data_IF_845633371739
#
_entry.id   IF_845633371739
#
_cell.length_a   1.000
_cell.length_b   1.000
_cell.length_c   1.000
_cell.angle_alpha   90.00
_cell.angle_beta   90.00
_cell.angle_gamma   90.00
#
_symmetry.space_group_name_H-M   'P 1'
#
loop_
_entity.id
_entity.type
_entity.pdbx_description
1 polymer ?
#
# COMPACT_ATOMS: atom_id res chain seq x y z
N UNK A 1 -14.92 5.90 24.26
CA UNK A 1 -15.78 4.94 23.52
C UNK A 1 -15.19 4.87 22.02
N UNK A 2 -14.80 5.92 21.45
CA UNK A 2 -14.66 6.40 20.28
C UNK A 2 -13.18 6.14 19.99
N UNK A 3 -11.82 5.98 20.78
CA UNK A 3 -10.84 5.72 20.79
C UNK A 3 -10.41 4.16 20.53
N UNK A 4 -11.18 3.21 20.95
CA UNK A 4 -11.57 1.97 20.89
C UNK A 4 -11.89 1.30 19.58
N UNK A 5 -13.10 1.93 18.93
CA UNK A 5 -13.73 1.89 17.98
C UNK A 5 -12.38 2.04 16.42
N UNK A 6 -11.75 2.94 16.65
CA UNK A 6 -10.92 4.11 15.55
C UNK A 6 -9.16 2.90 15.77
N UNK A 7 -8.98 2.23 16.84
CA UNK A 7 -7.93 1.54 16.97
C UNK A 7 -8.35 -0.03 16.38
N UNK A 8 -9.70 -0.52 16.41
CA UNK A 8 -10.42 -2.13 16.02
C UNK A 8 -9.80 -1.82 14.41
N UNK A 9 -10.94 -0.23 13.78
CA UNK A 9 -10.46 0.57 12.12
C UNK A 9 -9.30 0.18 11.57
N UNK A 10 -8.06 0.87 12.17
CA UNK A 10 -7.07 1.00 11.87
C UNK A 10 -6.33 -0.76 12.07
N UNK A 11 -6.47 -1.48 12.91
CA UNK A 11 -6.06 -2.95 12.88
C UNK A 11 -6.73 -3.72 11.66
N UNK A 12 -8.15 -3.65 11.26
CA UNK A 12 -8.33 -4.13 10.44
C UNK A 12 -7.85 -3.95 8.98
N UNK A 13 -7.76 -2.60 8.66
CA UNK A 13 -7.22 -1.70 7.22
C UNK A 13 -5.93 -2.91 7.49
N UNK A 14 -4.86 -2.56 8.62
CA UNK A 14 -3.48 -3.18 8.50
C UNK A 14 -3.43 -4.45 7.93
N UNK A 15 -4.20 -5.57 8.61
CA UNK A 15 -4.48 -6.46 8.31
C UNK A 15 -4.67 -7.16 6.58
N UNK A 16 -6.01 -6.08 6.02
CA UNK A 16 -6.48 -6.10 4.81
C UNK A 16 -5.32 -5.63 3.78
N UNK A 17 -4.36 -4.79 4.11
CA UNK A 17 -2.90 -4.68 3.40
C UNK A 17 -2.17 -5.60 3.15
N UNK A 18 -1.67 -6.32 4.62
CA UNK A 18 -0.87 -7.23 4.68
C UNK A 18 -1.27 -8.91 3.87
N UNK A 19 -3.23 -8.64 3.56
CA UNK A 19 -3.39 -9.99 2.79
C UNK A 19 -3.50 -9.39 1.24
N UNK A 20 -3.77 -8.31 1.15
CA UNK A 20 -3.66 -7.71 -0.31
C UNK A 20 -2.44 -7.83 -1.10
N UNK A 21 -1.00 -8.03 -0.27
CA UNK A 21 0.05 -7.83 -0.98
C UNK A 21 0.85 -9.16 -1.61
N UNK A 22 0.48 -10.23 -1.10
CA UNK A 22 0.98 -11.56 -1.48
C UNK A 22 0.07 -12.43 -3.18
N UNK A 23 -0.89 -11.16 -2.95
CA UNK A 23 -1.98 -11.37 -4.19
C UNK A 23 -1.45 -10.91 -5.65
N UNK A 24 -1.39 -9.47 -5.24
CA UNK A 24 -0.91 -8.72 -6.13
C UNK A 24 0.81 -9.00 -6.95
N UNK A 25 1.59 -9.51 -6.00
CA UNK A 25 2.92 -10.10 -6.52
C UNK A 25 2.28 -11.32 -7.16
N UNK A 26 1.63 -11.96 -6.40
CA UNK A 26 0.88 -13.58 -7.31
C UNK A 26 0.74 -13.14 -9.10
N UNK A 27 0.09 -12.25 -9.47
CA UNK A 27 -0.69 -11.48 -10.19
C UNK A 27 0.38 -11.30 -11.20
N UNK A 28 1.39 -10.43 -10.52
CA UNK A 28 2.78 -9.84 -11.46
C UNK A 28 3.64 -11.10 -11.89
N UNK A 29 3.83 -12.26 -10.94
CA UNK A 29 4.95 -13.30 -11.16
C UNK A 29 4.23 -14.03 -11.97
N UNK A 30 2.41 -14.44 -12.42
CA UNK A 30 2.23 -15.21 -12.90
C UNK A 30 2.07 -14.66 -13.85
N UNK A 31 1.66 -13.28 -14.90
CA UNK A 31 2.05 -13.06 -16.03
C UNK A 31 2.93 -12.79 -16.28
N UNK A 32 4.42 -12.28 -15.62
CA UNK A 32 5.78 -12.40 -16.08
C UNK A 32 5.78 -13.70 -16.44
N UNK A 33 5.98 -14.85 -15.79
CA UNK A 33 5.74 -16.05 -15.96
C UNK A 33 5.26 -17.17 -17.28
N UNK A 34 4.23 -16.44 -17.40
CA UNK A 34 3.12 -16.57 -18.51
C UNK A 34 3.84 -16.38 -19.87
N UNK A 35 4.00 -15.05 -19.54
CA UNK A 35 4.96 -14.29 -20.82
C UNK A 35 6.12 -15.09 -21.10
N UNK A 36 7.43 -15.51 -20.16
CA UNK A 36 7.94 -15.93 -20.51
C UNK A 36 8.05 -17.17 -21.08
N UNK A 37 7.05 -18.28 -20.35
CA UNK A 37 6.61 -19.68 -21.18
C UNK A 37 6.37 -19.25 -22.29
N UNK A 38 5.74 -18.37 -22.51
CA UNK A 38 4.90 -18.33 -24.33
C UNK A 38 6.13 -17.82 -25.18
N UNK A 39 6.91 -16.73 -24.69
CA UNK A 39 8.40 -16.49 -25.55
C UNK A 39 9.49 -17.34 -25.72
N UNK A 40 9.38 -18.52 -24.56
CA UNK A 40 10.44 -19.37 -24.19
C UNK A 40 11.45 -18.94 -24.14
N UNK A 41 11.19 -17.67 -23.32
CA UNK A 41 12.61 -17.28 -22.63
C UNK A 41 12.15 -16.49 -21.31
N UNK A 42 12.59 -16.90 -20.23
CA UNK A 42 12.16 -16.91 -18.48
C UNK A 42 12.90 -15.44 -18.50
N UNK A 43 14.04 -14.82 -18.95
CA UNK A 43 14.12 -13.82 -18.72
C UNK A 43 13.38 -12.45 -18.96
N UNK A 44 12.64 -12.56 -20.50
CA UNK A 44 11.75 -12.23 -20.49
C UNK A 44 10.54 -11.39 -20.08
N UNK A 45 9.89 -12.89 -19.43
CA UNK A 45 9.33 -13.16 -18.05
C UNK A 45 9.45 -12.51 -17.01
N UNK A 46 10.42 -12.48 -16.58
CA UNK A 46 11.08 -11.67 -15.17
C UNK A 46 11.24 -10.71 -15.54
N UNK A 47 11.87 -9.40 -16.38
CA UNK A 47 11.47 -8.55 -17.20
C UNK A 47 10.16 -7.97 -17.30
N UNK A 48 9.43 -8.66 -17.91
CA UNK A 48 8.08 -7.88 -17.74
C UNK A 48 7.10 -7.73 -16.47
N UNK A 49 7.81 -9.07 -15.65
CA UNK A 49 7.79 -9.06 -14.09
C UNK A 49 8.02 -7.43 -13.18
N UNK A 50 9.04 -7.51 -13.19
CA UNK A 50 9.62 -6.17 -12.64
C UNK A 50 9.19 -4.94 -13.05
N UNK A 51 9.12 -5.02 -14.27
CA UNK A 51 8.49 -3.60 -15.13
C UNK A 51 6.85 -3.70 -14.79
N UNK A 52 6.10 -4.59 -14.18
CA UNK A 52 4.86 -4.32 -13.63
C UNK A 52 5.30 -3.75 -12.32
N UNK A 53 5.95 -3.93 -11.07
CA UNK A 53 6.31 -4.17 -10.27
C UNK A 53 7.04 -2.61 -9.57
N UNK A 54 7.77 -1.99 -11.03
CA UNK A 54 8.07 -0.66 -11.32
C UNK A 54 7.25 -0.03 -11.64
N UNK A 55 6.35 -0.48 -12.12
CA UNK A 55 4.84 0.56 -12.79
C UNK A 55 3.96 0.64 -11.55
N UNK A 56 3.80 -0.11 -10.96
CA UNK A 56 3.23 0.05 -9.44
C UNK A 56 4.06 0.51 -8.63
N UNK A 57 5.10 0.88 -8.58
CA UNK A 57 5.54 1.50 -7.31
C UNK A 57 5.64 3.17 -7.74
N UNK A 58 5.65 4.18 -8.75
CA UNK A 58 4.82 4.77 -9.11
C UNK A 58 4.07 5.72 -8.71
N UNK A 59 4.00 6.35 -7.35
CA UNK A 59 2.57 7.12 -7.31
C UNK A 59 1.47 7.47 -8.32
N UNK A 60 2.23 8.30 -9.32
CA UNK A 60 1.23 8.92 -10.30
C UNK A 60 0.81 8.03 -11.04
N UNK A 61 1.33 6.82 -11.70
CA UNK A 61 0.90 6.04 -12.67
C UNK A 61 -0.19 4.72 -11.81
N UNK A 62 0.17 4.37 -10.84
CA UNK A 62 0.15 3.43 -9.41
C UNK A 62 -1.42 2.63 -10.21
N UNK A 63 -2.51 3.68 -9.98
CA UNK A 63 -3.84 3.48 -10.28
C UNK A 63 -4.20 2.72 -11.67
N UNK A 64 -3.64 3.31 -12.81
CA UNK A 64 -3.55 3.20 -14.25
C UNK A 64 -2.93 1.82 -14.65
N UNK A 65 -1.91 1.22 -13.90
CA UNK A 65 -0.63 0.41 -14.09
C UNK A 65 -1.81 -1.06 -13.27
N UNK A 66 -2.07 -0.45 -11.87
CA UNK A 66 -3.17 -1.39 -11.75
C UNK A 66 -4.68 -2.14 -12.01
N UNK A 67 -4.84 -1.34 -12.86
CA UNK A 67 -5.99 -1.27 -13.82
C UNK A 67 -5.58 -2.22 -15.10
N UNK A 68 -4.77 -1.67 -15.88
CA UNK A 68 -3.70 -2.58 -16.77
C UNK A 68 -3.56 -4.38 -16.18
N UNK A 69 -3.05 -4.39 -15.57
CA UNK A 69 -2.07 -5.19 -14.69
C UNK A 69 -3.59 -6.36 -14.18
N UNK A 70 -4.76 -6.27 -13.42
CA UNK A 70 -6.17 -6.48 -13.36
C UNK A 70 -6.78 -6.71 -14.33
N UNK A 71 -6.54 -6.06 -15.63
CA UNK A 71 -7.27 -6.64 -17.11
C UNK A 71 -6.60 -7.56 -17.95
N UNK A 72 -4.95 -8.18 -17.50
CA UNK A 72 -3.92 -8.60 -18.01
C UNK A 72 -4.25 -9.74 -17.86
N UNK A 73 -4.90 -9.66 -16.03
CA UNK A 73 -4.69 -11.03 -15.16
C UNK A 73 -6.12 -11.14 -15.55
N UNK A 74 -7.32 -11.06 -16.19
CA UNK A 74 -8.50 -11.33 -16.15
C UNK A 74 -8.60 -12.34 -17.30
N UNK A 75 -7.79 -11.52 -18.77
CA UNK A 75 -7.69 -12.29 -19.83
C UNK A 75 -6.57 -13.60 -19.70
N UNK A 76 -5.44 -13.75 -18.50
CA UNK A 76 -4.64 -14.65 -18.56
C UNK A 76 -5.72 -16.20 -17.77
N UNK A 77 -6.46 -15.55 -17.03
CA UNK A 77 -7.80 -16.44 -16.32
C UNK A 77 -8.78 -16.91 -17.23
N UNK A 78 -9.17 -16.43 -17.95
CA UNK A 78 -10.18 -16.62 -19.18
C UNK A 78 -9.48 -17.55 -19.68
N UNK A 79 -8.18 -17.24 -20.53
CA UNK A 79 -7.49 -17.87 -21.09
C UNK A 79 -6.71 -19.49 -21.04
N UNK A 80 -6.20 -19.53 -19.68
CA UNK A 80 -6.08 -20.69 -19.06
C UNK A 80 -7.16 -21.68 -18.69
N UNK A 81 -8.20 -21.05 -18.15
CA UNK A 81 -9.64 -21.45 -18.24
C UNK A 81 -10.07 -22.72 -19.38
N UNK A 82 -9.82 -21.88 -20.64
CA UNK A 82 -9.83 -23.05 -21.91
C UNK A 82 -8.86 -24.07 -21.70
N UNK A 83 -7.59 -23.46 -21.48
CA UNK A 83 -6.55 -24.18 -21.96
C UNK A 83 -6.35 -25.48 -21.12
N UNK A 84 -6.41 -25.10 -19.57
CA UNK A 84 -5.98 -26.66 -18.94
C UNK A 84 -7.38 -26.80 -18.26
N UNK A 85 -8.38 -26.18 -18.06
CA UNK A 85 -9.56 -27.00 -17.95
C UNK A 85 -10.97 -27.07 -18.54
N UNK A 86 -10.67 -27.08 -19.64
CA UNK A 86 -11.98 -27.24 -21.36
C UNK A 86 -12.90 -26.22 -21.11
N UNK A 87 -12.57 -25.64 -20.05
CA UNK A 87 -14.04 -24.15 -19.90
C UNK A 87 -14.24 -24.28 -21.27
N UNK A 88 -15.95 -24.22 -21.66
CA UNK A 88 -16.45 -23.51 -22.94
C UNK A 88 -16.54 -21.88 -22.64
N UNK A 89 -16.38 -21.17 -24.03
CA UNK A 89 -16.13 -19.76 -24.03
C UNK A 89 -16.78 -18.96 -23.07
N UNK A 90 -18.42 -18.86 -23.06
CA UNK A 90 -18.71 -18.63 -21.72
C UNK A 90 -18.40 -18.67 -20.63
N UNK A 91 -17.64 -19.43 -19.92
CA UNK A 91 -17.74 -20.08 -18.60
C UNK A 91 -16.36 -19.18 -18.70
N UNK A 92 -15.51 -18.97 -19.09
CA UNK A 92 -14.15 -18.75 -19.33
C UNK A 92 -14.32 -17.26 -19.20
N UNK A 93 -15.50 -16.36 -19.97
CA UNK A 93 -15.71 -14.97 -19.95
C UNK A 93 -16.13 -14.59 -18.59
N UNK A 94 -16.72 -15.61 -17.27
CA UNK A 94 -17.15 -15.30 -16.00
C UNK A 94 -15.82 -15.73 -15.15
N UNK A 95 -15.07 -16.81 -15.56
CA UNK A 95 -13.95 -16.39 -14.80
C UNK A 95 -12.77 -15.94 -14.89
N UNK A 96 -12.56 -14.81 -16.06
CA UNK A 96 -12.26 -13.77 -16.29
C UNK A 96 -12.36 -12.86 -15.76
N UNK A 97 -14.10 -12.36 -15.48
CA UNK A 97 -14.84 -11.27 -14.64
C UNK A 97 -14.38 -11.19 -13.15
N UNK A 98 -14.27 -12.60 -13.12
CA UNK A 98 -14.09 -12.88 -11.19
C UNK A 98 -13.10 -12.64 -11.16
N UNK A 99 -11.68 -13.09 -11.76
CA UNK A 99 -10.49 -12.56 -11.66
C UNK A 99 -9.65 -11.06 -11.70
N UNK A 100 -10.92 -10.41 -12.61
CA UNK A 100 -10.82 -9.20 -12.71
C UNK A 100 -11.04 -8.48 -12.00
N UNK A 101 -12.45 -8.45 -10.96
CA UNK A 101 -12.54 -7.79 -9.46
C UNK A 101 -11.70 -8.45 -8.08
N UNK A 102 -11.34 -9.56 -8.15
CA UNK A 102 -10.60 -9.69 -7.27
C UNK A 102 -9.13 -9.14 -7.23
N UNK A 103 -8.98 -9.12 -8.68
CA UNK A 103 -7.44 -8.25 -8.73
C UNK A 103 -7.45 -6.88 -8.49
N UNK A 104 -8.54 -6.55 -8.96
CA UNK A 104 -8.62 -4.97 -8.77
C UNK A 104 -9.02 -4.60 -7.31
N UNK A 105 -9.78 -5.35 -6.44
CA UNK A 105 -10.02 -5.12 -5.04
C UNK A 105 -8.59 -5.08 -4.27
N UNK A 106 -7.49 -6.56 -4.64
CA UNK A 106 -6.21 -6.35 -4.24
C UNK A 106 -5.60 -5.08 -4.33
N UNK A 107 -5.52 -4.79 -5.83
CA UNK A 107 -4.49 -3.65 -6.10
C UNK A 107 -5.21 -2.05 -5.70
N UNK A 108 -6.49 -2.38 -5.04
CA UNK A 108 -7.34 -1.02 -4.20
C UNK A 108 -6.72 -1.15 -2.59
N UNK A 109 -6.66 -2.19 -2.52
CA UNK A 109 -5.81 -3.05 -0.76
C UNK A 109 -4.14 -2.21 -1.08
N UNK A 110 -3.59 -2.69 -2.14
CA UNK A 110 -2.15 -2.35 -2.30
C UNK A 110 -2.21 -0.43 -2.37
N UNK A 111 -3.31 -0.36 -2.91
CA UNK A 111 -2.65 1.17 -3.38
C UNK A 111 -2.92 2.32 -2.08
N UNK A 112 -4.19 1.40 -1.49
CA UNK A 112 -4.06 2.51 0.28
C UNK A 112 -3.31 2.32 1.23
N UNK A 113 -2.37 0.66 1.10
CA UNK A 113 -1.39 0.56 1.86
C UNK A 113 -0.24 1.57 1.66
N UNK A 114 0.19 1.73 0.35
CA UNK A 114 1.18 2.09 -0.52
C UNK A 114 1.01 3.94 -0.08
N UNK A 115 -0.01 3.99 -0.49
CA UNK A 115 0.07 5.42 0.43
C UNK A 115 0.03 5.95 1.99
N UNK A 116 -0.50 4.79 2.35
CA UNK A 116 -0.16 5.18 4.33
C UNK A 116 1.28 4.77 4.34
N UNK A 117 2.48 4.31 4.01
CA UNK A 117 3.85 4.29 3.74
C UNK A 117 3.90 5.55 3.41
N UNK A 118 3.98 6.31 2.56
CA UNK A 118 4.59 7.57 1.73
C UNK A 118 4.16 8.47 2.27
N UNK A 119 2.91 8.22 3.32
CA UNK A 119 2.39 9.64 3.99
C UNK A 119 3.55 9.65 5.55
N UNK A 120 3.86 8.59 5.99
CA UNK A 120 4.53 7.78 7.20
C UNK A 120 6.19 8.39 6.98
N UNK A 121 6.78 8.27 5.66
CA UNK A 121 7.81 8.49 5.31
C UNK A 121 8.50 9.81 5.03
N UNK A 122 7.13 10.75 4.78
CA UNK A 122 6.76 12.11 4.69
C UNK A 122 6.74 13.22 6.15
N UNK A 123 6.15 12.31 7.06
CA UNK A 123 6.86 12.84 8.76
C UNK A 123 8.13 12.40 10.01
N UNK A 124 8.70 13.29 9.09
CA UNK A 124 9.66 13.08 10.37
C UNK A 124 9.37 13.76 11.78
N UNK A 125 8.17 12.74 12.14
CA UNK A 125 7.84 13.05 13.84
C UNK A 125 7.52 15.36 13.65
N UNK A 126 7.00 15.37 12.66
CA UNK A 126 6.50 17.00 12.73
C UNK A 126 6.28 17.53 11.25
N UNK A 127 5.21 18.27 11.29
CA UNK A 127 4.58 19.07 10.96
C UNK A 127 5.45 20.30 11.03
N UNK A 128 6.00 20.96 9.55
CA UNK A 128 6.76 22.20 9.75
C UNK A 128 6.05 23.11 10.50
N UNK A 129 5.01 23.47 10.95
CA UNK A 129 4.59 24.23 11.82
C UNK A 129 4.50 23.58 13.40
N UNK A 130 4.26 22.09 13.72
CA UNK A 130 4.23 21.59 14.70
C UNK A 130 6.04 21.72 15.39
N UNK A 131 6.98 21.65 14.73
CA UNK A 131 8.50 21.70 15.00
C UNK A 131 8.89 23.10 15.01
N UNK A 132 8.22 24.06 14.93
CA UNK A 132 8.07 25.66 15.29
C UNK A 132 7.23 25.41 16.84
N UNK A 133 6.67 24.37 17.13
CA UNK A 133 5.71 24.64 18.44
C UNK A 133 6.79 24.03 19.59
N UNK A 134 7.96 23.61 19.62
CA UNK A 134 8.80 23.59 21.05
C UNK A 134 9.63 24.32 21.17
N UNK A 135 9.85 24.24 22.38
CA UNK A 135 10.95 25.45 23.31
C UNK A 135 11.81 24.26 24.31
N UNK A 136 12.77 24.36 24.63
CA UNK A 136 13.47 23.79 26.07
C UNK A 136 13.59 24.47 27.07
N UNK A 137 13.41 23.21 28.15
CA UNK A 137 13.46 23.51 29.19
C UNK A 137 14.38 24.05 30.05
N UNK A 138 14.95 25.28 30.62
CA UNK A 138 15.63 25.57 31.35
C UNK A 138 16.77 24.69 32.36
N UNK A 139 15.76 23.90 33.08
CA UNK A 139 15.91 23.42 34.21
C UNK A 139 16.49 21.87 34.06
N UNK A 140 16.18 21.21 32.79
CA UNK A 140 16.12 19.59 33.02
C UNK A 140 16.59 19.53 30.97
N UNK A 141 16.37 20.90 29.94
CA UNK A 141 17.41 20.53 29.16
C UNK A 141 16.14 19.71 28.31
N UNK A 142 15.18 19.40 28.46
CA UNK A 142 13.98 18.25 27.94
C UNK A 142 13.36 18.99 26.67
N UNK A 143 12.66 18.43 25.64
CA UNK A 143 12.23 19.44 24.85
C UNK A 143 10.64 19.40 25.22
N UNK A 144 9.96 20.49 25.12
CA UNK A 144 8.27 20.12 25.69
C UNK A 144 7.76 21.32 24.92
N UNK A 145 6.86 21.16 24.47
CA UNK A 145 5.33 21.85 23.37
C UNK A 145 5.54 23.55 24.37
N UNK A 146 5.52 24.32 23.24
CA UNK A 146 6.02 25.61 23.34
C UNK A 146 4.66 26.18 24.60
N UNK A 147 3.27 25.93 23.82
CA UNK A 147 2.12 26.24 24.85
C UNK A 147 1.98 25.38 26.45
N UNK A 148 3.14 24.54 26.49
CA UNK A 148 2.99 24.12 28.29
C UNK A 148 3.38 25.33 29.40
N UNK A 149 2.39 25.35 30.18
CA UNK A 149 2.45 26.09 31.38
C UNK A 149 3.55 25.80 32.27
N UNK A 150 3.67 24.20 32.25
CA UNK A 150 4.70 23.19 33.00
C UNK A 150 5.32 22.02 32.35
N UNK A 151 6.58 22.09 32.92
CA UNK A 151 7.51 21.29 32.58
C UNK A 151 6.94 19.61 33.12
N UNK A 152 6.45 18.50 32.25
CA UNK A 152 6.08 17.12 32.67
C UNK A 152 7.26 16.44 33.62
N UNK A 153 8.51 17.17 33.21
CA UNK A 153 10.08 16.37 33.78
C UNK A 153 10.18 16.60 34.73
N UNK A 154 10.67 17.63 35.02
CA UNK A 154 11.30 18.65 36.41
C UNK A 154 9.94 19.06 36.87
N UNK A 155 9.04 19.94 36.51
CA UNK A 155 7.91 20.79 36.91
C UNK A 155 8.20 22.31 36.90
N UNK A 156 9.10 22.37 36.23
CA UNK A 156 9.42 23.91 35.78
C UNK A 156 8.06 24.72 35.20
N UNK A 157 7.83 25.67 36.31
CA UNK A 157 6.28 26.91 35.45
C UNK A 157 6.91 27.86 34.93
N UNK A 158 6.41 27.89 33.34
CA UNK A 158 7.08 28.30 32.19
C UNK A 158 6.34 29.84 32.47
N UNK A 159 4.91 30.38 33.67
CA UNK A 159 4.64 31.39 33.99
C UNK A 159 4.91 32.58 34.51
N UNK A 160 6.31 32.23 35.10
CA UNK A 160 7.22 33.08 35.98
C UNK A 160 8.05 33.52 35.61
N UNK A 161 8.21 33.98 34.21
CA UNK A 161 9.54 34.27 33.38
C UNK A 161 9.09 35.56 33.07
N UNK A 162 9.03 37.12 33.38
CA UNK A 162 8.84 38.19 32.96
C UNK A 162 10.51 38.73 32.75
#
# INVERSE_FOLDING_TARGET
MSSIKNQRAALTQAKQNEDAMPLVLLEVFGLGGFVGWQSGEWLVGLVVGVTFLVLLSIPYIRVFAALIVSLLWAVLAGALGIDLFELSESSAVVVGILAFVISLSAHFGFITWSKDIDAKDQDPSGSPAERKEEKECPDCAEWIKKKALKCRFCGHDFRTST
#
